data_IF_387179657978
#
_entry.id   IF_387179657978
#
_cell.length_a   1.000
_cell.length_b   1.000
_cell.length_c   1.000
_cell.angle_alpha   90.00
_cell.angle_beta   90.00
_cell.angle_gamma   90.00
#
_symmetry.space_group_name_H-M   'P 1'
#
loop_
_entity.id
_entity.type
_entity.pdbx_description
1 polymer ?
#
# COMPACT_ATOMS: atom_id res chain seq x y z
N UNK A 1 -13.14 37.06 41.25
CA UNK A 1 -12.95 37.26 39.64
C UNK A 1 -12.66 35.53 39.41
N UNK A 2 -13.06 35.02 38.76
CA UNK A 2 -13.13 33.96 37.99
C UNK A 2 -12.37 34.11 36.72
N UNK A 3 -11.09 33.64 36.63
CA UNK A 3 -10.42 33.79 35.49
C UNK A 3 -10.41 33.06 34.31
N UNK A 4 -10.85 33.95 33.31
CA UNK A 4 -11.43 32.93 31.69
C UNK A 4 -9.97 31.81 31.42
N UNK A 5 -10.23 31.30 31.58
CA UNK A 5 -8.90 30.03 30.95
C UNK A 5 -9.50 29.00 30.55
N UNK A 6 -10.57 29.16 29.19
CA UNK A 6 -11.16 27.84 28.51
C UNK A 6 -9.73 26.93 27.94
N UNK A 7 -9.68 25.81 28.44
CA UNK A 7 -8.28 24.62 28.35
C UNK A 7 -9.01 24.79 26.87
N UNK A 8 -7.71 24.90 26.08
CA UNK A 8 -7.44 24.62 24.54
C UNK A 8 -8.15 23.33 23.91
N UNK A 9 -8.95 23.81 23.34
CA UNK A 9 -9.58 21.72 22.59
C UNK A 9 -9.35 21.67 21.35
N UNK A 10 -8.26 20.44 21.81
CA UNK A 10 -7.27 19.60 20.85
C UNK A 10 -8.76 18.69 19.94
N UNK A 11 -8.61 18.92 18.18
CA UNK A 11 -9.41 18.56 17.58
C UNK A 11 -9.09 17.28 16.90
N UNK A 12 -7.36 17.02 17.27
CA UNK A 12 -7.15 15.81 16.50
C UNK A 12 -5.99 15.35 18.38
N UNK A 13 -6.31 14.14 18.75
CA UNK A 13 -5.48 13.42 19.32
C UNK A 13 -4.13 13.69 18.96
N UNK A 14 -2.77 13.83 20.19
CA UNK A 14 -2.01 13.84 20.50
C UNK A 14 -1.62 12.50 19.69
N UNK A 15 -0.05 12.87 19.29
CA UNK A 15 0.21 11.97 18.23
C UNK A 15 -0.33 11.61 16.77
N UNK A 16 -1.22 12.39 16.46
CA UNK A 16 -2.52 12.41 14.98
C UNK A 16 -1.22 13.25 13.97
N UNK A 17 -0.64 12.72 12.92
CA UNK A 17 0.15 13.32 12.14
C UNK A 17 -0.74 13.70 10.43
N UNK A 18 -0.86 14.90 10.16
CA UNK A 18 -1.52 15.25 9.26
C UNK A 18 -1.02 15.81 8.18
N UNK A 19 -0.62 15.24 6.52
CA UNK A 19 -0.21 16.04 5.57
C UNK A 19 -1.62 16.37 5.22
N UNK A 20 -1.21 17.25 3.97
CA UNK A 20 -2.68 18.10 3.11
C UNK A 20 -1.83 18.93 2.05
N UNK A 21 -2.73 18.82 0.98
CA UNK A 21 -2.25 19.85 -0.32
C UNK A 21 -1.11 19.21 -0.82
N UNK A 22 -0.51 19.47 -1.92
CA UNK A 22 0.68 18.82 -2.52
C UNK A 22 1.45 17.71 -2.08
N UNK A 23 1.76 18.16 -0.87
CA UNK A 23 2.95 17.47 -0.19
C UNK A 23 2.20 15.86 0.22
N UNK A 24 0.99 15.74 0.73
CA UNK A 24 0.02 14.48 0.66
C UNK A 24 0.00 13.91 -0.45
N UNK A 25 -0.88 14.53 -1.27
CA UNK A 25 -0.81 14.47 -3.02
C UNK A 25 0.62 13.57 -3.61
N UNK A 26 1.84 13.92 -2.97
CA UNK A 26 3.29 13.40 -3.75
C UNK A 26 3.28 11.92 -2.58
N UNK A 27 3.12 12.10 -1.62
CA UNK A 27 3.56 10.93 -0.89
C UNK A 27 2.74 9.64 -1.15
N UNK A 28 0.96 10.05 -1.42
CA UNK A 28 0.11 8.95 -1.99
C UNK A 28 0.74 8.31 -3.16
N UNK A 29 1.47 9.03 -4.30
CA UNK A 29 1.94 8.91 -5.69
C UNK A 29 2.98 8.24 -5.31
N UNK A 30 4.01 8.83 -4.09
CA UNK A 30 5.24 7.86 -3.79
C UNK A 30 4.83 6.15 -3.71
N UNK A 31 4.12 6.19 -2.62
CA UNK A 31 3.39 5.09 -2.03
C UNK A 31 3.11 3.89 -3.42
N UNK A 32 2.02 4.36 -4.10
CA UNK A 32 1.67 4.05 -5.78
C UNK A 32 2.89 3.19 -6.35
N UNK A 33 3.73 4.08 -6.84
CA UNK A 33 4.70 3.51 -7.55
C UNK A 33 5.68 2.62 -6.35
N UNK A 34 6.01 2.84 -5.29
CA UNK A 34 6.63 2.05 -4.47
C UNK A 34 6.26 0.53 -4.71
N UNK A 35 5.13 0.36 -4.68
CA UNK A 35 3.79 -0.77 -4.84
C UNK A 35 4.04 -1.29 -6.48
N UNK A 36 3.91 -0.69 -7.43
CA UNK A 36 4.23 -0.57 -9.16
C UNK A 36 5.54 -0.92 -9.10
N UNK A 37 6.84 -0.81 -8.45
CA UNK A 37 8.41 -1.50 -8.97
C UNK A 37 8.23 -2.63 -8.30
N UNK A 38 7.67 -2.94 -7.22
CA UNK A 38 7.69 -4.09 -6.04
C UNK A 38 7.38 -5.57 -7.55
N UNK A 39 6.26 -4.90 -8.63
CA UNK A 39 5.95 -6.08 -9.08
C UNK A 39 5.95 -5.41 -10.51
N UNK A 40 6.31 -4.43 -11.19
CA UNK A 40 6.80 -4.28 -12.79
C UNK A 40 7.63 -5.64 -13.51
N UNK A 41 8.51 -6.23 -12.27
CA UNK A 41 9.58 -6.96 -13.43
C UNK A 41 9.11 -8.36 -13.84
N UNK A 42 7.49 -8.57 -13.10
CA UNK A 42 6.80 -9.87 -13.22
C UNK A 42 6.03 -10.07 -14.73
N UNK A 43 5.45 -8.90 -14.91
CA UNK A 43 5.26 -8.24 -16.22
C UNK A 43 5.45 -8.70 -16.99
N UNK A 44 4.99 -10.19 -18.28
CA UNK A 44 5.17 -10.18 -19.74
C UNK A 44 5.61 -12.05 -19.20
N UNK A 45 5.16 -12.77 -20.86
CA UNK A 45 5.89 -14.00 -20.83
C UNK A 45 7.26 -14.31 -20.81
N UNK A 46 8.43 -12.97 -19.94
CA UNK A 46 9.20 -13.51 -19.90
C UNK A 46 9.54 -12.62 -18.22
N UNK A 47 8.63 -12.50 -17.15
CA UNK A 47 8.63 -11.55 -15.84
C UNK A 47 9.49 -12.61 -15.03
N UNK A 48 10.04 -12.25 -14.21
CA UNK A 48 10.58 -12.72 -13.10
C UNK A 48 10.31 -13.39 -12.06
N UNK A 49 9.99 -14.39 -11.43
CA UNK A 49 9.72 -14.92 -10.47
C UNK A 49 9.82 -14.01 -9.29
N UNK A 50 9.05 -13.96 -8.08
CA UNK A 50 9.53 -13.49 -6.96
C UNK A 50 9.68 -14.48 -5.55
N UNK A 51 10.90 -14.54 -5.25
CA UNK A 51 10.88 -15.58 -3.92
C UNK A 51 10.26 -14.40 -2.60
N UNK A 52 9.36 -14.42 -1.87
CA UNK A 52 8.99 -14.01 -0.77
C UNK A 52 9.38 -14.33 0.60
N UNK A 53 9.96 -14.26 1.60
CA UNK A 53 10.08 -15.13 2.90
C UNK A 53 9.85 -14.05 3.81
N UNK A 54 8.74 -14.94 4.55
CA UNK A 54 8.13 -14.20 5.43
C UNK A 54 8.70 -14.30 7.20
N UNK A 55 8.12 -13.42 8.34
CA UNK A 55 9.25 -13.60 9.76
C UNK A 55 9.52 -14.63 9.96
N UNK A 56 8.66 -15.23 9.51
CA UNK A 56 8.75 -17.22 10.30
C UNK A 56 9.70 -18.16 9.52
N UNK A 57 10.20 -17.46 7.95
CA UNK A 57 10.90 -18.33 7.43
C UNK A 57 10.27 -19.07 6.11
N UNK A 58 8.66 -18.66 6.03
CA UNK A 58 8.03 -19.45 4.79
C UNK A 58 8.27 -18.80 3.85
N UNK A 59 8.56 -19.75 2.87
CA UNK A 59 9.27 -19.14 1.84
C UNK A 59 7.68 -19.30 0.31
N UNK A 60 7.45 -18.05 -0.70
CA UNK A 60 6.63 -18.50 -1.17
C UNK A 60 7.63 -17.83 -2.71
N UNK A 61 7.59 -18.73 -3.76
CA UNK A 61 8.08 -18.51 -4.82
C UNK A 61 6.61 -17.94 -6.09
N UNK A 62 6.66 -17.22 -6.45
CA UNK A 62 5.27 -16.83 -7.37
C UNK A 62 5.57 -15.23 -8.56
N UNK A 63 4.73 -15.67 -9.12
CA UNK A 63 5.03 -14.19 -10.28
C UNK A 63 3.54 -13.83 -10.52
N UNK A 64 2.44 -14.31 -10.01
CA UNK A 64 1.43 -13.63 -9.73
C UNK A 64 1.20 -12.15 -8.77
N UNK A 65 1.38 -11.22 -9.48
CA UNK A 65 0.85 -9.86 -8.87
C UNK A 65 0.27 -9.56 -8.11
N UNK A 66 -1.03 -10.68 -7.78
CA UNK A 66 -2.38 -10.39 -7.01
C UNK A 66 -1.67 -11.36 -5.20
N UNK A 67 -1.12 -12.02 -5.49
CA UNK A 67 -0.31 -13.11 -4.52
C UNK A 67 1.14 -12.39 -4.07
N UNK A 68 1.50 -11.56 -4.89
CA UNK A 68 3.04 -10.60 -3.77
C UNK A 68 2.27 -9.94 -3.41
N UNK A 69 1.45 -8.83 -3.83
CA UNK A 69 1.14 -7.58 -3.38
C UNK A 69 0.02 -8.05 -1.80
N UNK A 70 0.08 -9.21 -2.10
CA UNK A 70 -0.97 -9.84 -0.61
C UNK A 70 0.19 -10.43 0.38
N UNK A 71 1.11 -10.79 0.32
CA UNK A 71 2.12 -11.28 1.09
C UNK A 71 3.21 -10.26 1.87
N UNK A 72 3.11 -8.91 1.26
CA UNK A 72 3.78 -7.40 1.21
C UNK A 72 2.74 -6.50 2.08
N UNK A 73 3.49 -6.77 3.65
CA UNK A 73 3.33 -5.93 4.77
C UNK A 73 3.17 -4.07 4.22
N UNK A 74 2.37 -3.78 3.83
CA UNK A 74 1.97 -2.79 3.85
C UNK A 74 0.75 -1.58 4.07
N UNK A 75 1.35 -0.10 4.90
CA UNK A 75 1.04 0.63 5.99
C UNK A 75 0.14 1.79 5.51
N UNK A 76 0.51 1.95 4.11
CA UNK A 76 0.17 3.08 3.17
C UNK A 76 -0.48 2.89 3.10
N UNK A 77 -2.27 4.02 3.12
CA UNK A 77 -2.89 3.66 2.36
C UNK A 77 -3.39 3.96 1.76
N UNK A 78 -3.20 4.59 0.64
CA UNK A 78 -3.23 4.38 -0.97
C UNK A 78 -2.40 3.62 -1.48
N UNK A 79 -1.49 2.58 -1.04
CA UNK A 79 -0.70 1.69 -1.72
C UNK A 79 -2.04 0.24 -1.34
N UNK A 80 -2.97 0.27 0.01
CA UNK A 80 -3.59 -0.50 0.12
C UNK A 80 -4.52 -0.63 -0.92
N UNK A 81 -5.35 0.73 -1.08
CA UNK A 81 -5.95 0.81 -2.52
C UNK A 81 -5.88 0.09 -3.76
N UNK A 82 -4.88 0.04 -4.14
CA UNK A 82 -3.89 -0.06 -5.55
C UNK A 82 -3.68 -1.51 -5.25
N UNK A 83 -3.80 -2.67 -3.94
CA UNK A 83 -3.51 -4.36 -3.75
C UNK A 83 -5.35 -4.31 -3.39
N UNK A 84 -6.19 -3.83 -2.97
CA UNK A 84 -7.30 -3.90 -3.94
C UNK A 84 -7.89 -3.66 -4.89
N UNK A 85 -7.55 -3.27 -6.05
CA UNK A 85 -7.86 -3.45 -7.26
C UNK A 85 -7.07 -4.56 -7.61
N UNK A 86 -5.80 -4.89 -7.59
CA UNK A 86 -5.41 -6.74 -8.12
C UNK A 86 -6.15 -7.55 -7.45
N UNK A 87 -6.68 -7.45 -6.39
CA UNK A 87 -7.63 -8.55 -5.95
C UNK A 87 -8.77 -8.78 -6.30
N UNK A 88 -9.38 -7.32 -6.66
CA UNK A 88 -10.64 -7.73 -7.20
C UNK A 88 -10.36 -8.00 -8.70
N UNK A 89 -9.11 -7.63 -9.57
CA UNK A 89 -9.28 -8.05 -10.71
C UNK A 89 -8.67 -9.97 -10.78
N UNK A 90 -8.03 -10.16 -9.71
CA UNK A 90 -7.87 -11.77 -9.20
C UNK A 90 -9.72 -12.24 -9.21
N UNK A 91 -10.21 -12.06 -8.41
CA UNK A 91 -11.36 -12.61 -8.31
C UNK A 91 -12.09 -12.81 -9.55
N UNK A 92 -12.35 -11.28 -10.11
CA UNK A 92 -13.09 -11.01 -11.54
C UNK A 92 -12.93 -12.10 -12.81
N UNK A 93 -11.53 -11.56 -13.09
CA UNK A 93 -10.60 -11.88 -14.47
C UNK A 93 -9.39 -13.11 -14.45
N UNK A 94 -9.18 -13.51 -12.90
CA UNK A 94 -8.18 -14.67 -13.07
C UNK A 94 -6.55 -14.01 -13.88
N UNK A 95 -7.04 -12.85 -14.63
CA UNK A 95 -5.42 -12.29 -15.18
C UNK A 95 -5.14 -10.77 -15.06
N UNK A 96 -4.08 -10.25 -15.40
CA UNK A 96 -4.14 -8.82 -15.62
C UNK A 96 -3.28 -7.99 -13.99
N UNK A 97 -3.90 -8.85 -12.60
CA UNK A 97 -3.69 -8.59 -11.55
C UNK A 97 -2.13 -7.72 -11.62
N UNK A 98 -0.95 -7.84 -12.56
CA UNK A 98 -0.06 -6.91 -12.51
C UNK A 98 0.53 -5.78 -13.14
N UNK A 99 -0.79 -5.90 -14.01
CA UNK A 99 -1.55 -4.66 -14.98
C UNK A 99 -1.72 -3.58 -14.57
N UNK A 100 -2.99 -3.83 -13.71
CA UNK A 100 -3.98 -2.84 -13.11
C UNK A 100 -3.75 -2.11 -11.97
#
# INVERSE_FOLDING_TARGET
>A
MYGNGQAPIFILKEGVQRTRGRSAQSNNIAAAKAVADAVRSTLGPKGMDKMLVDSMGDVVITNDGATILKEMDIEHPAAKMIIEVAKTQEQHCYDGTTTA
#
